data_IF_079583379736
#
_entry.id   IF_079583379736
#
_cell.length_a   1.000
_cell.length_b   1.000
_cell.length_c   1.000
_cell.angle_alpha   90.00
_cell.angle_beta   90.00
_cell.angle_gamma   90.00
#
_symmetry.space_group_name_H-M   'P 1'
#
loop_
_entity.id
_entity.type
_entity.pdbx_description
1 polymer ?
#
# COMPACT_ATOMS: atom_id res chain seq x y z
N UNK A 1 12.28 -0.16 15.20
CA UNK A 1 12.87 1.26 15.69
C UNK A 1 12.32 2.22 15.33
N UNK A 2 11.81 2.97 16.15
CA UNK A 2 10.57 4.17 16.76
C UNK A 2 11.28 5.30 15.81
N UNK A 3 10.70 6.06 14.62
CA UNK A 3 11.39 6.70 13.83
C UNK A 3 11.29 7.99 14.80
N UNK A 4 12.99 8.42 15.28
CA UNK A 4 12.44 9.72 16.01
C UNK A 4 11.95 11.08 15.11
N UNK A 5 10.84 11.35 15.72
CA UNK A 5 9.90 12.78 15.46
C UNK A 5 10.90 13.84 16.52
N UNK A 6 11.33 14.95 16.08
CA UNK A 6 12.51 15.55 16.63
C UNK A 6 12.42 16.81 15.65
N UNK A 7 11.97 17.53 14.74
CA UNK A 7 12.07 18.01 13.22
C UNK A 7 11.11 18.92 13.99
N UNK A 8 11.31 20.38 13.88
CA UNK A 8 10.10 21.21 14.43
C UNK A 8 9.91 21.96 13.48
N UNK A 9 8.13 22.63 13.31
CA UNK A 9 7.84 23.24 12.21
C UNK A 9 8.63 23.79 11.34
N UNK A 10 9.59 24.81 12.25
CA UNK A 10 10.33 26.33 11.39
C UNK A 10 11.21 25.00 10.95
N UNK A 11 11.65 24.02 11.09
CA UNK A 11 12.74 23.34 9.97
C UNK A 11 11.81 22.44 9.41
N UNK A 12 10.85 22.02 9.19
CA UNK A 12 9.93 21.73 8.13
C UNK A 12 9.77 22.51 7.20
N UNK A 13 9.41 23.49 7.77
CA UNK A 13 8.94 24.81 6.51
C UNK A 13 10.29 25.19 5.75
N UNK A 14 11.47 25.16 6.63
CA UNK A 14 13.05 25.56 5.42
C UNK A 14 13.11 24.55 4.58
N UNK A 15 12.95 23.36 4.76
CA UNK A 15 13.46 22.30 4.27
C UNK A 15 12.36 22.06 3.32
N UNK A 16 11.16 22.09 2.95
CA UNK A 16 10.34 21.51 2.34
C UNK A 16 9.95 23.05 1.31
N UNK A 17 9.94 24.10 2.42
CA UNK A 17 9.24 25.62 1.28
C UNK A 17 7.48 25.88 1.90
N UNK A 18 7.37 24.57 2.23
CA UNK A 18 5.96 24.92 2.67
C UNK A 18 5.35 25.34 3.52
N UNK A 19 4.24 26.46 3.48
CA UNK A 19 3.82 27.10 4.66
C UNK A 19 3.51 26.46 6.05
N UNK A 20 3.38 26.88 7.09
CA UNK A 20 2.91 26.55 8.41
C UNK A 20 1.45 25.92 8.23
N UNK A 21 0.46 26.71 7.35
CA UNK A 21 -0.53 26.18 7.17
C UNK A 21 -1.21 25.15 6.40
N UNK A 22 -0.43 24.94 5.15
CA UNK A 22 -0.34 23.72 4.38
C UNK A 22 0.44 22.18 5.39
N UNK A 23 1.15 22.71 5.78
CA UNK A 23 1.54 21.48 6.81
C UNK A 23 0.98 21.15 7.88
N UNK A 24 0.00 22.09 8.22
CA UNK A 24 -1.24 21.39 9.31
C UNK A 24 -2.07 20.81 8.84
N UNK A 25 -2.31 21.60 7.73
CA UNK A 25 -3.81 21.22 6.52
C UNK A 25 -3.42 19.63 6.14
N UNK A 26 -2.26 19.21 5.83
CA UNK A 26 -1.87 17.84 5.71
C UNK A 26 -2.02 17.12 6.92
N UNK A 27 -1.32 17.53 7.89
CA UNK A 27 -1.89 16.66 9.60
C UNK A 27 -3.13 16.33 9.07
N UNK A 28 -4.19 17.48 9.27
CA UNK A 28 -5.77 17.47 9.40
C UNK A 28 -6.24 16.46 8.40
N UNK A 29 -5.28 16.07 6.80
CA UNK A 29 -5.92 15.48 5.91
C UNK A 29 -5.77 14.24 6.36
N UNK A 30 -4.48 13.59 7.28
CA UNK A 30 -4.32 12.41 7.51
C UNK A 30 -3.00 11.61 6.28
N UNK A 31 -2.66 12.98 5.69
CA UNK A 31 -0.93 13.01 4.80
C UNK A 31 0.13 12.53 5.38
N UNK A 32 0.10 13.18 6.77
CA UNK A 32 1.28 12.80 7.69
C UNK A 32 0.55 12.74 9.03
N UNK A 33 1.76 12.14 9.48
CA UNK A 33 1.57 11.69 10.89
C UNK A 33 2.68 12.25 12.25
N UNK A 34 2.54 13.83 12.45
CA UNK A 34 3.63 14.58 13.44
C UNK A 34 3.23 13.96 14.93
N UNK A 35 4.21 13.87 15.95
CA UNK A 35 3.77 13.59 17.27
C UNK A 35 3.60 15.17 17.79
N UNK A 36 3.01 14.82 18.73
CA UNK A 36 3.18 16.14 19.59
C UNK A 36 4.44 16.16 21.27
N UNK A 37 4.70 17.33 21.12
CA UNK A 37 5.74 17.79 22.13
C UNK A 37 4.97 17.88 23.52
N UNK A 38 5.44 17.64 24.82
CA UNK A 38 5.08 18.46 26.12
C UNK A 38 4.89 19.71 25.74
N UNK A 39 5.29 20.62 24.80
CA UNK A 39 4.66 21.91 24.96
C UNK A 39 3.73 22.13 23.33
N UNK A 40 2.56 20.66 23.39
CA UNK A 40 1.87 20.83 22.45
C UNK A 40 2.61 21.37 20.90
N UNK A 41 3.67 21.30 20.53
CA UNK A 41 3.87 21.47 19.24
C UNK A 41 4.29 20.07 18.38
N UNK A 42 4.24 20.38 17.24
CA UNK A 42 4.40 18.93 15.99
C UNK A 42 5.52 19.23 16.02
N UNK A 43 6.42 17.17 15.72
CA UNK A 43 7.19 16.90 15.37
C UNK A 43 7.58 15.73 14.57
N UNK A 44 8.08 15.95 13.49
CA UNK A 44 7.70 15.49 12.30
C UNK A 44 9.46 14.60 12.33
N UNK A 45 9.36 13.45 11.81
CA UNK A 45 10.21 12.31 11.18
C UNK A 45 10.83 13.12 9.99
N UNK A 46 12.09 12.59 9.58
CA UNK A 46 12.43 12.47 8.36
C UNK A 46 12.03 11.92 7.45
N UNK A 47 11.21 10.94 7.83
CA UNK A 47 9.69 10.37 6.62
C UNK A 47 8.68 10.82 6.34
N UNK A 48 8.51 12.19 7.61
CA UNK A 48 7.31 12.73 7.51
C UNK A 48 7.94 14.30 5.91
N UNK A 49 8.90 14.57 6.39
CA UNK A 49 9.44 15.37 5.52
C UNK A 49 9.54 14.75 4.38
N UNK A 50 10.12 13.76 3.81
CA UNK A 50 9.83 13.06 2.45
C UNK A 50 8.54 13.29 2.24
N UNK A 51 7.81 12.85 2.83
CA UNK A 51 5.56 12.96 2.74
C UNK A 51 5.65 14.14 2.14
N UNK A 52 6.36 15.15 2.94
CA UNK A 52 5.68 16.55 2.65
C UNK A 52 6.27 17.18 1.03
N UNK A 53 7.78 16.28 0.57
CA UNK A 53 7.88 16.52 -0.34
C UNK A 53 7.54 16.03 -1.65
N UNK A 54 7.16 14.43 -1.07
CA UNK A 54 6.05 14.21 -2.05
C UNK A 54 4.69 14.58 -2.73
N UNK A 55 4.52 14.76 -1.85
CA UNK A 55 2.65 15.92 -1.71
C UNK A 55 3.03 17.69 -2.60
N UNK A 56 3.96 18.10 -2.52
CA UNK A 56 4.77 19.24 -2.94
C UNK A 56 4.42 19.24 -4.40
N UNK A 57 5.53 17.83 -4.38
CA UNK A 57 5.77 17.57 -6.22
C UNK A 57 4.55 17.04 -6.86
N UNK A 58 3.68 16.48 -6.34
CA UNK A 58 2.19 16.30 -6.88
C UNK A 58 1.24 17.54 -7.00
N UNK A 59 1.36 18.05 -5.61
CA UNK A 59 0.26 19.39 -6.43
C UNK A 59 0.98 20.25 -7.73
N UNK A 60 2.57 20.59 -7.20
CA UNK A 60 3.36 21.39 -8.62
C UNK A 60 3.22 20.40 -10.32
N UNK A 61 2.20 19.20 -9.95
CA UNK A 61 1.85 18.63 -11.05
C UNK A 61 0.44 18.66 -11.38
N UNK A 62 -0.42 19.67 -10.29
CA UNK A 62 -1.77 20.12 -10.19
C UNK A 62 -3.09 18.95 -10.38
N UNK A 63 -2.00 17.62 -8.71
CA UNK A 63 -3.16 16.44 -8.77
C UNK A 63 -3.75 17.10 -7.58
N UNK A 64 -5.14 17.04 -7.25
CA UNK A 64 -5.79 17.45 -5.93
C UNK A 64 -5.77 16.70 -5.00
N UNK A 65 -6.07 16.60 -3.90
CA UNK A 65 -5.48 16.80 -2.36
C UNK A 65 -5.81 15.18 -2.47
N UNK A 66 -7.40 14.88 -3.06
CA UNK A 66 -7.91 13.67 -3.17
C UNK A 66 -7.23 12.32 -3.90
N UNK A 67 -6.73 13.14 -4.71
CA UNK A 67 -5.95 12.11 -5.97
C UNK A 67 -4.03 11.79 -4.74
N UNK A 68 -3.70 13.00 -4.19
CA UNK A 68 -2.56 12.97 -3.41
C UNK A 68 -3.18 11.97 -2.43
N UNK A 69 -3.57 11.88 -1.97
CA UNK A 69 -4.16 10.41 -0.64
C UNK A 69 -4.27 9.29 -0.95
N UNK A 70 -4.99 9.58 -2.15
CA UNK A 70 -4.62 7.60 -2.96
C UNK A 70 -3.32 7.22 -3.52
N UNK A 71 -2.56 8.48 -3.59
CA UNK A 71 -1.15 7.78 -4.29
C UNK A 71 -0.01 7.96 -3.14
N UNK A 72 -0.35 8.51 -1.82
CA UNK A 72 0.73 8.61 -0.89
C UNK A 72 0.39 7.16 0.38
N UNK A 73 -1.26 6.61 -0.26
CA UNK A 73 -1.81 5.43 0.62
C UNK A 73 -1.01 4.09 0.44
N UNK A 74 -1.53 4.15 -1.34
CA UNK A 74 -1.05 2.78 -1.97
C UNK A 74 0.69 3.08 -1.50
N UNK A 75 0.91 1.31 -0.88
CA UNK A 75 2.47 1.20 -0.99
C UNK A 75 2.36 1.41 -2.65
N UNK A 76 3.83 1.96 -3.00
CA UNK A 76 4.86 1.78 -4.18
C UNK A 76 4.78 -0.02 -4.32
N UNK A 77 3.83 -0.46 -4.97
CA UNK A 77 4.97 -1.71 -5.50
C UNK A 77 5.96 -1.56 -6.90
N UNK A 78 7.16 -1.39 -5.70
CA UNK A 78 8.02 -1.17 -6.93
C UNK A 78 7.97 -2.15 -7.88
N UNK A 79 8.18 -1.81 -9.25
CA UNK A 79 8.08 -2.84 -10.35
C UNK A 79 9.04 -3.42 -10.21
N UNK A 80 10.48 -3.15 -9.20
CA UNK A 80 11.34 -4.37 -9.16
C UNK A 80 11.00 -5.42 -8.76
N UNK A 81 9.97 -5.94 -8.40
CA UNK A 81 9.56 -7.28 -8.08
C UNK A 81 10.32 -8.46 -9.42
N UNK A 82 11.29 -8.64 -10.02
CA UNK A 82 11.73 -9.20 -11.15
C UNK A 82 10.79 -10.33 -11.17
N UNK A 83 11.11 -10.59 -12.62
CA UNK A 83 9.88 -11.96 -13.30
C UNK A 83 11.03 -13.04 -13.00
N UNK A 84 12.03 -13.41 -12.32
CA UNK A 84 13.24 -14.71 -12.44
C UNK A 84 12.52 -14.79 -10.59
N UNK A 85 12.23 -14.15 -9.75
CA UNK A 85 11.80 -14.69 -8.31
C UNK A 85 10.72 -15.87 -8.18
N UNK A 86 9.93 -15.83 -9.24
CA UNK A 86 8.50 -16.39 -9.54
C UNK A 86 8.67 -17.65 -9.90
N UNK A 87 10.05 -18.13 -10.58
CA UNK A 87 10.46 -19.60 -11.07
C UNK A 87 10.71 -20.37 -9.85
N UNK A 88 10.72 -19.76 -8.51
CA UNK A 88 11.74 -20.39 -7.32
C UNK A 88 10.86 -20.86 -6.38
N UNK A 89 9.67 -20.63 -6.67
CA UNK A 89 8.50 -21.06 -5.56
C UNK A 89 7.84 -22.15 -5.98
N UNK A 90 8.84 -23.47 -5.48
CA UNK A 90 8.49 -24.57 -5.07
C UNK A 90 6.91 -25.01 -4.58
N UNK A 91 5.83 -24.68 -5.35
CA UNK A 91 4.74 -24.58 -4.37
C UNK A 91 4.39 -25.94 -3.70
N UNK A 92 5.29 -26.69 -3.75
CA UNK A 92 4.53 -28.40 -4.01
C UNK A 92 4.73 -28.47 -2.11
N UNK A 93 5.17 -27.91 -0.92
CA UNK A 93 5.18 -28.59 0.15
C UNK A 93 5.23 -27.79 1.15
N UNK A 94 3.89 -26.80 1.21
CA UNK A 94 3.21 -26.36 2.39
C UNK A 94 2.17 -25.42 2.18
N UNK A 95 1.14 -26.63 1.97
CA UNK A 95 -0.06 -26.68 2.12
C UNK A 95 -0.93 -27.36 3.58
N UNK A 96 -0.32 -27.60 4.59
CA UNK A 96 -0.76 -28.22 5.70
C UNK A 96 -1.01 -26.96 7.04
N UNK A 97 -0.64 -25.62 6.81
CA UNK A 97 -0.81 -24.78 7.85
C UNK A 97 -1.37 -23.38 8.42
N UNK A 98 -2.65 -23.54 6.91
CA UNK A 98 -3.64 -22.62 6.75
C UNK A 98 -5.12 -23.09 7.06
N UNK A 99 -5.09 -24.16 7.77
CA UNK A 99 -6.56 -24.50 8.31
C UNK A 99 -7.19 -23.86 9.45
N UNK A 100 -6.75 -22.62 9.87
CA UNK A 100 -7.39 -22.31 11.13
C UNK A 100 -7.64 -20.84 11.36
N UNK A 101 -7.21 -19.89 10.45
CA UNK A 101 -7.75 -18.29 9.63
C UNK A 101 -9.06 -17.90 9.58
N UNK A 102 -9.67 -17.13 10.12
CA UNK A 102 -11.20 -17.27 9.84
C UNK A 102 -11.29 -15.66 8.96
N UNK A 103 -11.27 -15.92 8.26
CA UNK A 103 -10.84 -14.65 7.13
C UNK A 103 -12.20 -13.83 6.94
N UNK A 104 -12.97 -12.88 7.99
CA UNK A 104 -14.27 -12.29 8.39
C UNK A 104 -14.58 -10.97 7.81
N UNK A 105 -13.32 -9.68 7.32
CA UNK A 105 -13.03 -8.93 7.14
C UNK A 105 -12.99 -8.24 5.65
N UNK A 106 -13.61 -7.83 5.12
CA UNK A 106 -13.91 -6.99 4.01
C UNK A 106 -13.45 -5.96 4.29
N UNK A 107 -12.18 -5.75 4.14
CA UNK A 107 -11.63 -4.09 4.18
C UNK A 107 -10.68 -3.83 5.92
N UNK A 108 -9.34 -3.22 5.86
CA UNK A 108 -8.85 -2.59 4.62
C UNK A 108 -7.80 -4.55 4.71
N UNK A 109 -7.85 -4.86 3.51
CA UNK A 109 -7.32 -6.25 3.11
C UNK A 109 -5.91 -6.30 3.13
N UNK A 110 -5.14 -6.61 4.42
CA UNK A 110 -4.15 -6.47 5.26
C UNK A 110 -3.70 -8.56 3.73
N UNK A 111 -4.82 -9.45 3.54
CA UNK A 111 -4.68 -10.57 2.91
C UNK A 111 -4.94 -10.37 1.70
N UNK A 112 -4.66 -9.60 0.75
CA UNK A 112 -5.29 -9.57 -0.55
C UNK A 112 -4.90 -10.35 -1.52
N UNK A 113 -3.83 -11.22 -1.04
CA UNK A 113 -2.98 -12.43 -1.62
C UNK A 113 -3.72 -13.48 -1.39
N UNK A 114 -4.59 -14.07 -0.10
CA UNK A 114 -5.22 -15.23 0.23
C UNK A 114 -6.94 -14.84 0.23
N UNK A 115 -7.25 -13.48 -0.40
CA UNK A 115 -8.16 -13.51 -1.13
C UNK A 115 -8.60 -13.46 -2.99
N UNK A 116 -7.62 -13.08 -3.16
CA UNK A 116 -7.10 -13.50 -4.40
C UNK A 116 -6.58 -15.51 -5.29
N UNK A 117 -6.37 -15.94 -4.28
CA UNK A 117 -6.29 -17.32 -3.98
C UNK A 117 -7.27 -17.71 -3.50
N UNK A 118 -8.13 -17.54 -2.85
CA UNK A 118 -9.36 -18.26 -2.94
C UNK A 118 -10.56 -17.76 -4.29
N UNK A 119 -10.83 -16.80 -4.76
CA UNK A 119 -10.94 -16.45 -5.90
C UNK A 119 -10.42 -17.38 -7.25
N UNK A 120 -9.13 -17.60 -7.43
CA UNK A 120 -8.84 -18.25 -8.35
C UNK A 120 -8.95 -19.81 -8.18
N UNK A 121 -9.22 -19.83 -6.87
CA UNK A 121 -9.64 -21.54 -6.70
C UNK A 121 -11.07 -21.53 -7.01
N UNK A 122 -11.89 -20.74 -6.84
CA UNK A 122 -13.59 -20.43 -7.12
C UNK A 122 -13.89 -20.03 -8.53
N UNK A 123 -12.54 -19.37 -8.76
CA UNK A 123 -13.01 -19.30 -10.48
C UNK A 123 -12.41 -20.94 -11.35
N UNK A 124 -11.63 -22.10 -10.95
CA UNK A 124 -11.24 -22.76 -11.45
C UNK A 124 -12.24 -23.91 -11.29
N UNK A 125 -13.40 -24.13 -10.55
CA UNK A 125 -14.38 -25.33 -10.78
C UNK A 125 -15.54 -25.05 -11.03
N UNK A 126 -15.46 -23.30 -11.77
CA UNK A 126 -16.90 -22.89 -12.42
C UNK A 126 -16.48 -22.57 -14.45
N UNK A 127 -15.39 -23.50 -15.15
CA UNK A 127 -15.67 -23.51 -16.09
C UNK A 127 -15.89 -25.23 -17.00
N UNK A 128 -17.22 -25.44 -17.33
CA UNK A 128 -17.55 -26.37 -17.81
C UNK A 128 -16.86 -26.89 -19.34
N UNK A 129 -15.86 -27.66 -19.46
CA UNK A 129 -15.90 -28.04 -20.30
C UNK A 129 -16.72 -29.22 -21.09
N UNK A 130 -17.73 -28.46 -22.24
CA UNK A 130 -18.62 -28.88 -22.77
C UNK A 130 -18.25 -28.70 -24.54
N UNK A 131 -17.56 -30.20 -24.66
CA UNK A 131 -17.71 -30.72 -25.66
C UNK A 131 -16.99 -30.17 -27.37
N UNK A 132 -16.92 -30.93 -28.07
CA UNK A 132 -17.19 -32.11 -28.75
C UNK A 132 -16.41 -33.17 -29.72
N UNK A 133 -16.57 -34.35 -29.89
CA UNK A 133 -16.28 -34.48 -31.80
C UNK A 133 -15.34 -35.40 -32.53
N UNK A 134 -15.26 -36.82 -32.69
CA UNK A 134 -15.27 -37.11 -33.99
C UNK A 134 -14.26 -38.38 -33.81
N UNK A 135 -14.45 -39.62 -33.92
CA UNK A 135 -14.37 -40.62 -34.76
C UNK A 135 -13.43 -41.78 -34.91
N UNK A 136 -13.43 -42.93 -34.77
CA UNK A 136 -13.11 -43.91 -36.28
C UNK A 136 -12.43 -45.04 -35.43
N UNK A 137 -12.99 -46.84 -35.90
CA UNK A 137 -12.21 -47.67 -35.58
C UNK A 137 -11.47 -48.33 -34.62
N UNK A 138 -11.98 -49.46 -34.06
CA UNK A 138 -12.24 -50.57 -35.02
C UNK A 138 -13.02 -51.83 -34.79
#
# INVERSE_FOLDING_TARGET
MKRDKNITMKEAKRRTGLSSRQIRYYDEQDLIFPERSSGNQRLFSESDIKVLFKIKELLDQGNSIETIRSKITAPEIEEDFFEEDYQTLDYGDSLNNYGDVNLDSLYPVSNRSALLKKLSLINKSESPEGENKDGKKD
#
